data_IF_098680961858
#
_entry.id   IF_098680961858
#
_cell.length_a   1.000
_cell.length_b   1.000
_cell.length_c   1.000
_cell.angle_alpha   90.00
_cell.angle_beta   90.00
_cell.angle_gamma   90.00
#
_symmetry.space_group_name_H-M   'P 1'
#
loop_
_entity.id
_entity.type
_entity.pdbx_description
1 polymer ?
#
# COMPACT_ATOMS: atom_id res chain seq x y z
N UNK A 1 -9.70 -0.32 15.24
CA UNK A 1 -10.89 0.30 14.21
C UNK A 1 -10.09 0.09 12.80
N UNK A 2 -10.56 -0.16 11.54
CA UNK A 2 -10.49 -0.39 10.48
C UNK A 2 -10.53 1.42 10.00
N UNK A 3 -9.58 1.41 9.17
CA UNK A 3 -10.04 2.78 8.09
C UNK A 3 -10.22 2.53 6.56
N UNK A 4 -11.48 3.17 6.01
CA UNK A 4 -11.42 2.87 4.16
C UNK A 4 -10.52 3.42 3.88
N UNK A 5 -10.02 1.97 2.52
CA UNK A 5 -9.05 2.05 1.94
C UNK A 5 -9.94 2.57 0.35
N UNK A 6 -9.87 3.48 -0.84
CA UNK A 6 -10.55 3.42 -2.03
C UNK A 6 -9.83 4.04 -2.98
N UNK A 7 -10.36 4.17 -4.36
CA UNK A 7 -9.46 4.72 -5.45
C UNK A 7 -10.39 5.91 -5.52
N UNK A 8 -9.62 6.95 -5.38
CA UNK A 8 -10.26 8.58 -5.74
C UNK A 8 -9.55 9.30 -7.15
N UNK A 9 -9.83 10.36 -6.75
CA UNK A 9 -9.65 11.54 -7.73
C UNK A 9 -9.40 10.96 -9.64
N UNK A 10 -8.50 11.30 -10.45
CA UNK A 10 -8.46 11.05 -11.76
C UNK A 10 -7.05 11.92 -11.93
N UNK A 11 -6.56 12.19 -13.33
CA UNK A 11 -5.05 12.87 -13.56
C UNK A 11 -5.29 13.79 -13.41
N UNK A 12 -5.65 14.86 -12.75
CA UNK A 12 -5.73 16.09 -12.55
C UNK A 12 -6.01 16.63 -11.06
N UNK A 13 -6.51 15.34 -9.99
CA UNK A 13 -7.34 15.36 -9.10
C UNK A 13 -6.73 14.67 -8.37
N UNK A 14 -6.15 15.13 -7.40
CA UNK A 14 -5.29 14.14 -6.38
C UNK A 14 -5.26 15.18 -5.37
N UNK A 15 -5.20 14.54 -3.40
CA UNK A 15 -4.62 15.66 -2.69
C UNK A 15 -3.91 14.49 -1.78
N UNK A 16 -3.55 15.42 -0.19
CA UNK A 16 -2.67 14.54 0.50
C UNK A 16 -3.51 13.16 1.43
N UNK A 17 -4.81 12.91 0.92
CA UNK A 17 -5.11 11.60 1.11
C UNK A 17 -4.48 10.96 0.15
N UNK A 18 -3.78 10.93 -0.82
CA UNK A 18 -3.75 10.07 -1.70
C UNK A 18 -1.93 9.56 -1.42
N UNK A 19 -1.18 10.30 -0.19
CA UNK A 19 -0.28 10.28 0.05
C UNK A 19 0.39 8.92 0.95
N UNK A 20 1.14 7.66 0.34
CA UNK A 20 1.77 6.96 1.37
C UNK A 20 3.09 6.75 1.18
N UNK A 21 3.69 6.86 2.49
CA UNK A 21 5.10 6.89 2.85
C UNK A 21 5.13 5.05 2.83
N UNK A 22 6.50 5.09 1.88
CA UNK A 22 6.73 3.64 1.71
C UNK A 22 7.78 3.04 2.99
N UNK A 23 7.76 2.74 3.82
CA UNK A 23 8.49 1.65 5.23
C UNK A 23 8.89 0.44 4.46
N UNK A 24 10.64 0.86 4.58
CA UNK A 24 10.60 -0.66 3.86
C UNK A 24 11.08 -1.64 5.62
N UNK A 25 11.12 -2.75 5.01
CA UNK A 25 11.05 -4.02 6.29
C UNK A 25 12.53 -4.26 6.76
N UNK A 26 13.42 -3.86 7.25
CA UNK A 26 14.49 -4.15 7.35
C UNK A 26 16.30 -2.80 7.17
N UNK A 27 16.72 -3.47 6.26
CA UNK A 27 17.92 -2.33 5.59
C UNK A 27 17.72 -1.83 4.14
N UNK A 28 17.88 -1.13 3.80
CA UNK A 28 17.79 -0.42 2.48
C UNK A 28 17.16 0.84 2.53
N UNK A 29 17.59 1.90 1.75
CA UNK A 29 17.10 3.16 1.18
C UNK A 29 16.22 3.32 -0.29
N UNK A 30 16.38 1.96 -0.52
CA UNK A 30 15.87 2.04 -2.01
C UNK A 30 15.07 0.88 -2.46
N UNK A 31 13.57 1.14 -2.82
CA UNK A 31 12.82 -0.09 -2.86
C UNK A 31 12.99 -0.64 -4.09
N UNK A 32 12.83 -2.06 -3.71
CA UNK A 32 13.50 -3.08 -4.44
C UNK A 32 12.30 -4.30 -4.97
N UNK A 33 12.06 -4.70 -6.11
CA UNK A 33 11.42 -6.17 -6.21
C UNK A 33 11.27 -7.31 -5.27
N UNK A 34 10.45 -7.83 -5.02
CA UNK A 34 10.64 -8.94 -3.23
C UNK A 34 10.94 -8.75 -2.52
N UNK A 35 11.09 -7.14 -1.77
CA UNK A 35 11.52 -6.73 -0.72
C UNK A 35 10.43 -6.46 -0.05
N UNK A 36 10.27 -6.86 1.47
CA UNK A 36 9.03 -6.65 2.30
C UNK A 36 8.84 -5.17 2.26
N UNK A 37 7.66 -4.89 2.40
CA UNK A 37 7.88 -3.30 2.65
C UNK A 37 6.03 -3.21 3.43
N UNK A 38 6.02 -2.18 3.54
CA UNK A 38 4.51 -2.04 4.16
C UNK A 38 4.29 -0.26 3.41
N UNK A 39 3.24 0.33 3.11
CA UNK A 39 2.66 1.46 2.77
C UNK A 39 2.29 2.14 3.74
N UNK A 40 2.28 3.36 4.21
CA UNK A 40 1.59 4.23 5.38
C UNK A 40 1.09 5.28 4.96
N UNK A 41 -0.52 5.27 4.99
CA UNK A 41 -1.23 6.17 5.06
C UNK A 41 -0.76 7.49 6.09
N UNK A 42 -0.09 8.40 5.05
CA UNK A 42 0.56 10.13 5.88
C UNK A 42 -0.67 10.27 6.73
N UNK A 43 -1.97 11.00 6.46
CA UNK A 43 -2.76 11.70 6.93
C UNK A 43 -3.54 10.75 8.47
N UNK A 44 -3.51 9.51 8.04
CA UNK A 44 -4.32 8.96 8.87
C UNK A 44 -3.21 7.77 9.85
N UNK A 45 -2.08 7.67 9.86
CA UNK A 45 -1.54 6.74 10.19
C UNK A 45 -1.75 4.99 9.96
N UNK A 46 -2.59 4.80 8.89
CA UNK A 46 -3.06 3.74 8.77
C UNK A 46 -2.07 3.05 8.09
N UNK A 47 -1.77 1.38 8.52
CA UNK A 47 -0.83 0.48 7.13
C UNK A 47 -1.86 -0.35 6.14
N UNK A 48 -1.79 0.05 4.95
CA UNK A 48 -2.04 -0.69 4.14
C UNK A 48 -2.34 -2.49 4.47
N UNK A 49 -3.81 -3.00 4.09
CA UNK A 49 -3.48 -3.82 5.10
C UNK A 49 -4.77 -4.77 4.49
N UNK A 50 -4.79 -5.98 4.41
CA UNK A 50 -5.63 -7.14 3.64
C UNK A 50 -5.52 -8.36 4.65
N UNK A 51 -6.96 -8.92 4.52
CA UNK A 51 -6.52 -10.23 5.21
C UNK A 51 -7.85 -11.24 5.31
N UNK A 52 -8.25 -12.20 5.81
CA UNK A 52 -9.54 -13.47 5.30
C UNK A 52 -10.38 -12.97 5.64
N UNK A 53 -11.03 -11.53 5.18
CA UNK A 53 -12.64 -11.32 5.02
C UNK A 53 -12.91 -10.75 3.71
N UNK A 54 -13.93 -11.65 3.44
CA UNK A 54 -14.26 -11.23 1.96
C UNK A 54 -15.95 -10.91 1.43
N UNK A 55 -15.63 -10.26 0.95
CA UNK A 55 -16.86 -9.88 0.17
C UNK A 55 -17.80 -11.02 -0.26
N UNK A 56 -19.03 -11.29 0.05
CA UNK A 56 -20.29 -12.33 -0.27
C UNK A 56 -21.47 -12.29 -1.39
N UNK A 57 -20.98 -11.02 -2.03
CA UNK A 57 -21.91 -10.45 -3.19
C UNK A 57 -21.28 -10.32 -4.59
N UNK A 58 -21.30 -9.05 -4.75
CA UNK A 58 -20.58 -7.90 -5.25
C UNK A 58 -19.33 -8.46 -5.14
N UNK A 59 -17.94 -8.63 -6.22
CA UNK A 59 -16.95 -8.90 -5.74
C UNK A 59 -16.62 -9.94 -4.99
N UNK A 60 -17.38 -11.16 -4.81
CA UNK A 60 -17.26 -12.39 -4.13
C UNK A 60 -16.11 -13.12 -4.26
N UNK A 61 -15.57 -12.93 -2.80
CA UNK A 61 -14.63 -14.22 -3.02
C UNK A 61 -13.28 -13.02 -2.81
N UNK A 62 -13.31 -11.69 -3.07
CA UNK A 62 -12.73 -10.59 -2.89
C UNK A 62 -12.15 -10.41 -1.17
N UNK A 63 -11.22 -10.07 -0.89
CA UNK A 63 -10.90 -9.42 0.36
C UNK A 63 -10.87 -8.28 0.52
N UNK A 64 -11.32 -7.94 1.72
CA UNK A 64 -10.93 -6.50 2.11
C UNK A 64 -9.93 -5.76 2.44
N UNK A 65 -9.83 -4.66 2.09
CA UNK A 65 -8.45 -3.76 1.88
C UNK A 65 -8.79 -2.70 2.43
N UNK A 66 -8.03 -2.66 4.28
CA UNK A 66 -8.62 -1.37 5.02
C UNK A 66 -6.95 -0.48 5.45
N UNK A 67 -7.36 0.60 6.28
CA UNK A 67 -6.07 0.82 6.96
C UNK A 67 -5.76 0.07 8.43
N UNK A 68 -4.89 -0.15 8.47
CA UNK A 68 -4.32 -0.52 10.23
C UNK A 68 -3.58 0.25 10.95
N UNK A 69 -3.56 0.87 12.04
CA UNK A 69 -2.21 1.47 12.66
C UNK A 69 -1.35 0.72 13.39
N UNK A 70 -1.85 0.08 13.43
CA UNK A 70 -0.50 -1.53 13.89
C UNK A 70 0.13 -1.89 12.78
N UNK A 71 1.69 -2.00 12.79
CA UNK A 71 2.42 -3.16 12.27
C UNK A 71 1.73 -4.72 12.30
N UNK A 72 1.45 -5.54 11.54
CA UNK A 72 0.58 -6.58 11.48
C UNK A 72 1.36 -7.55 10.44
N UNK A 73 1.54 -8.82 10.39
CA UNK A 73 1.89 -10.04 9.44
C UNK A 73 1.26 -9.41 7.68
N UNK A 74 -0.12 -9.31 8.24
CA UNK A 74 -1.18 -8.97 7.04
C UNK A 74 -0.88 -7.09 6.18
N UNK A 75 0.20 -6.46 6.67
CA UNK A 75 0.25 -5.39 6.72
C UNK A 75 1.77 -5.19 5.86
N UNK A 76 2.60 -6.59 5.54
CA UNK A 76 3.45 -6.54 4.61
C UNK A 76 3.08 -6.79 3.36
N UNK A 77 3.62 -6.16 2.26
CA UNK A 77 4.02 -6.37 0.90
C UNK A 77 4.67 -6.49 0.14
N UNK A 78 4.94 -6.97 -1.10
CA UNK A 78 5.91 -6.97 -2.05
C UNK A 78 5.61 -6.51 -3.31
N UNK A 79 6.30 -5.71 -3.99
CA UNK A 79 6.15 -5.57 -5.44
C UNK A 79 6.17 -6.86 -6.18
N UNK A 80 5.72 -7.37 -6.94
CA UNK A 80 5.76 -8.14 -7.95
C UNK A 80 5.18 -8.18 -9.48
N UNK A 81 6.11 -8.66 -10.13
CA UNK A 81 5.73 -8.88 -11.52
C UNK A 81 5.87 -7.26 -12.44
N UNK A 82 7.07 -6.37 -12.02
CA UNK A 82 6.49 -5.01 -12.29
C UNK A 82 7.58 -5.17 -13.49
N UNK A 83 7.50 -3.49 -14.20
CA UNK A 83 7.96 -3.45 -15.22
C UNK A 83 9.06 -1.75 -14.76
N UNK A 84 9.94 -2.14 -14.82
CA UNK A 84 11.01 -0.84 -14.08
C UNK A 84 11.78 -0.03 -15.13
N UNK A 85 11.15 1.66 -14.98
CA UNK A 85 11.94 2.37 -16.02
C UNK A 85 13.22 2.69 -15.91
N UNK A 86 14.09 3.00 -16.36
CA UNK A 86 15.41 3.21 -16.29
C UNK A 86 15.61 4.45 -14.97
N UNK A 87 16.54 4.12 -14.23
CA UNK A 87 16.66 4.92 -13.15
C UNK A 87 17.67 6.19 -13.96
N UNK A 88 17.37 7.38 -14.00
CA UNK A 88 18.00 8.84 -14.36
C UNK A 88 18.29 9.34 -12.89
N UNK A 89 19.85 9.48 -12.94
CA UNK A 89 20.75 9.18 -12.12
C UNK A 89 20.80 10.90 -12.52
N UNK A 90 19.94 11.26 -11.42
CA UNK A 90 20.48 13.15 -10.56
C UNK A 90 21.53 13.40 -10.46
N UNK A 91 22.27 14.21 -11.43
CA UNK A 91 23.82 14.71 -10.96
C UNK A 91 24.30 15.02 -9.76
#
# INVERSE_FOLDING_TARGET
MHVQVSCFGGDSESDTGDYWRIDIEGSGKTWRQDQRVRLHHVDTGGYLHSHDKKYSRIAGGQQEVCGVREKRADNVWLAAEGVYLPVTESK
#
